data_IF_346977450573
#
_entry.id   IF_346977450573
#
_cell.length_a   1.000
_cell.length_b   1.000
_cell.length_c   1.000
_cell.angle_alpha   90.00
_cell.angle_beta   90.00
_cell.angle_gamma   90.00
#
_symmetry.space_group_name_H-M   'P 1'
#
loop_
_entity.id
_entity.type
_entity.pdbx_description
1 polymer ?
#
# COMPACT_ATOMS: atom_id res chain seq x y z
N UNK A 1 18.93 4.89 -5.33
CA UNK A 1 19.92 4.16 -5.93
C UNK A 1 19.44 2.79 -5.18
N UNK A 2 19.23 1.50 -5.86
CA UNK A 2 18.41 0.35 -5.54
C UNK A 2 19.52 -0.32 -4.71
N UNK A 3 19.21 -1.63 -3.51
CA UNK A 3 19.94 -2.25 -3.01
C UNK A 3 20.99 -3.35 -4.27
N UNK A 4 20.29 -3.79 -5.31
CA UNK A 4 21.08 -4.28 -6.38
C UNK A 4 22.05 -3.02 -7.21
N UNK A 5 21.84 -1.61 -7.19
CA UNK A 5 22.76 -0.81 -7.41
C UNK A 5 23.69 -0.87 -6.64
N UNK A 6 23.98 -0.70 -5.30
CA UNK A 6 24.64 -0.25 -4.51
C UNK A 6 25.37 -1.96 -4.45
N UNK A 7 25.30 -3.28 -4.69
CA UNK A 7 26.02 -4.08 -5.06
C UNK A 7 26.71 -4.32 -6.53
N UNK A 8 26.02 -3.62 -7.12
CA UNK A 8 26.34 -3.67 -8.70
C UNK A 8 27.81 -2.78 -8.35
N UNK A 9 27.29 -1.51 -7.95
CA UNK A 9 28.51 -0.18 -7.63
C UNK A 9 29.74 -0.80 -6.73
N UNK A 10 29.74 -1.69 -5.57
CA UNK A 10 30.53 -2.36 -5.18
C UNK A 10 31.14 -3.23 -6.14
N UNK A 11 30.73 -4.06 -6.70
CA UNK A 11 31.47 -5.15 -7.61
C UNK A 11 32.03 -4.50 -8.47
N UNK A 12 31.52 -3.54 -9.07
CA UNK A 12 32.29 -2.34 -9.83
C UNK A 12 33.85 -1.91 -9.52
N UNK A 13 33.51 -1.63 -8.08
CA UNK A 13 34.76 -1.33 -7.65
C UNK A 13 36.02 -2.58 -6.76
N UNK A 14 35.42 -3.41 -7.26
CA UNK A 14 36.46 -5.00 -7.07
C UNK A 14 36.22 -4.84 -5.40
N UNK A 15 35.14 -4.37 -4.71
CA UNK A 15 35.16 -5.02 -3.25
C UNK A 15 34.46 -6.32 -3.81
N UNK A 16 34.02 -7.27 -2.70
CA UNK A 16 33.92 -8.90 -2.94
C UNK A 16 33.56 -8.95 -1.49
N UNK A 17 32.56 -10.36 -1.51
CA UNK A 17 32.29 -11.00 -0.12
C UNK A 17 33.51 -11.56 0.30
N UNK A 18 33.51 -11.61 1.74
CA UNK A 18 34.49 -12.58 2.47
C UNK A 18 34.65 -13.76 1.62
N UNK A 19 33.97 -14.15 1.19
CA UNK A 19 34.62 -15.72 0.22
C UNK A 19 34.69 -15.06 -1.08
N UNK A 20 34.91 -14.35 -1.44
CA UNK A 20 35.52 -13.93 -2.67
C UNK A 20 34.20 -13.93 -4.05
N UNK A 21 33.30 -13.85 -3.43
CA UNK A 21 32.09 -14.18 -4.14
C UNK A 21 31.45 -12.70 -4.63
N UNK A 22 31.03 -12.23 -5.52
CA UNK A 22 30.46 -10.84 -6.02
C UNK A 22 29.50 -10.66 -5.23
N UNK A 23 29.28 -9.56 -4.15
CA UNK A 23 27.63 -8.71 -4.05
C UNK A 23 26.61 -9.31 -4.92
N UNK A 24 25.41 -9.60 -3.98
CA UNK A 24 24.19 -9.62 -4.47
C UNK A 24 23.23 -8.39 -3.12
N UNK A 25 22.27 -7.63 -4.00
CA UNK A 25 21.57 -6.67 -2.84
C UNK A 25 20.84 -7.67 -1.70
N UNK A 26 20.24 -8.78 -1.61
CA UNK A 26 19.73 -9.43 -0.52
C UNK A 26 21.11 -10.05 0.69
N UNK A 27 22.00 -10.22 0.14
CA UNK A 27 23.18 -10.50 1.24
C UNK A 27 23.78 -9.12 1.36
N UNK A 28 23.75 -8.33 0.34
CA UNK A 28 24.51 -6.96 1.20
C UNK A 28 23.84 -6.12 2.02
N UNK A 29 21.93 -6.00 2.03
CA UNK A 29 21.44 -5.80 2.52
C UNK A 29 21.24 -6.29 4.13
N UNK A 30 21.73 -7.91 4.10
CA UNK A 30 21.68 -8.58 5.29
C UNK A 30 22.44 -8.05 6.21
N UNK A 31 24.03 -8.11 5.48
CA UNK A 31 25.23 -7.81 6.27
C UNK A 31 25.03 -5.90 6.57
N UNK A 32 24.60 -5.15 6.06
CA UNK A 32 24.23 -3.68 7.04
C UNK A 32 23.26 -3.92 7.34
N UNK A 33 22.01 -4.85 7.76
CA UNK A 33 21.11 -4.78 8.82
C UNK A 33 22.14 -5.74 10.37
N UNK A 34 22.95 -6.53 9.79
CA UNK A 34 23.88 -7.23 10.63
C UNK A 34 24.88 -6.22 11.63
N UNK A 35 25.41 -5.23 10.94
CA UNK A 35 26.30 -4.51 10.98
C UNK A 35 26.26 -3.12 11.90
N UNK A 36 24.71 -2.92 11.30
CA UNK A 36 23.91 -1.82 11.98
C UNK A 36 23.32 -2.04 13.42
N UNK A 37 23.27 -2.93 14.10
CA UNK A 37 22.61 -3.57 15.09
C UNK A 37 23.61 -2.91 16.74
N UNK A 38 24.61 -3.08 16.11
CA UNK A 38 25.75 -2.73 17.25
C UNK A 38 26.37 -3.56 18.26
N UNK A 39 25.84 -5.03 18.04
CA UNK A 39 25.50 -6.44 19.25
C UNK A 39 25.49 -7.32 18.12
N UNK A 40 26.26 -8.66 18.45
CA UNK A 40 26.46 -9.77 17.96
C UNK A 40 25.64 -10.73 18.90
N UNK A 41 24.12 -11.62 18.56
CA UNK A 41 24.16 -12.56 19.59
C UNK A 41 24.38 -13.96 19.42
N UNK A 42 24.99 -14.69 20.24
CA UNK A 42 25.65 -15.85 19.93
C UNK A 42 24.66 -16.53 20.86
N UNK A 43 23.85 -17.81 19.89
CA UNK A 43 23.30 -18.37 20.37
C UNK A 43 23.64 -20.15 20.67
N UNK A 44 23.72 -20.48 21.93
CA UNK A 44 24.55 -21.70 22.31
C UNK A 44 22.97 -22.69 22.81
N UNK A 45 23.04 -23.70 22.06
CA UNK A 45 21.88 -24.89 22.45
C UNK A 45 22.82 -26.24 22.67
N UNK A 46 22.76 -26.64 24.22
CA UNK A 46 23.29 -27.65 24.76
C UNK A 46 22.67 -28.40 25.67
N UNK A 47 23.28 -29.28 25.93
CA UNK A 47 22.64 -30.21 27.59
C UNK A 47 23.71 -29.36 28.14
N UNK A 48 22.68 -29.48 29.57
CA UNK A 48 23.59 -28.89 30.73
C UNK A 48 24.15 -30.64 31.02
N UNK A 49 24.71 -30.38 32.56
CA UNK A 49 25.00 -31.58 33.19
C UNK A 49 23.60 -32.95 33.63
N UNK A 50 22.53 -31.97 33.79
CA UNK A 50 21.44 -32.92 34.13
C UNK A 50 20.72 -33.43 33.03
N UNK A 51 21.16 -33.30 31.92
CA UNK A 51 20.78 -33.56 30.55
C UNK A 51 19.70 -32.89 30.25
N UNK A 52 19.60 -31.74 30.84
CA UNK A 52 18.31 -30.88 30.49
C UNK A 52 18.55 -29.84 28.46
N UNK A 53 17.71 -29.83 27.98
CA UNK A 53 18.04 -28.63 26.53
C UNK A 53 18.13 -26.71 27.29
N UNK A 54 19.46 -26.91 27.24
CA UNK A 54 19.92 -25.30 27.36
C UNK A 54 19.56 -24.56 26.03
N UNK A 55 18.96 -23.74 25.63
CA UNK A 55 19.16 -22.65 24.78
C UNK A 55 19.54 -21.47 25.15
N UNK A 56 20.81 -20.82 25.63
CA UNK A 56 20.81 -19.79 25.98
C UNK A 56 21.41 -18.66 24.93
N UNK A 57 21.17 -17.51 25.22
CA UNK A 57 21.61 -16.29 23.74
C UNK A 57 22.64 -15.93 24.41
N UNK A 58 23.85 -15.65 24.31
CA UNK A 58 24.75 -14.07 24.77
C UNK A 58 24.90 -12.78 24.14
N UNK A 59 24.95 -11.98 24.00
CA UNK A 59 24.70 -10.73 23.87
C UNK A 59 26.39 -10.25 23.52
N UNK A 60 27.29 -9.97 22.68
CA UNK A 60 28.57 -9.15 22.49
C UNK A 60 28.60 -7.65 22.11
N UNK A 61 28.25 -6.67 22.67
CA UNK A 61 28.19 -5.43 22.22
C UNK A 61 29.44 -5.67 21.17
N UNK A 62 29.10 -4.27 20.11
CA UNK A 62 29.76 -4.25 19.27
C UNK A 62 30.14 -2.48 18.67
N UNK A 63 31.37 -2.21 18.22
CA UNK A 63 31.36 -0.60 17.79
C UNK A 63 30.24 -0.50 16.98
N UNK A 64 29.46 0.54 17.16
CA UNK A 64 28.28 0.77 15.40
C UNK A 64 28.87 1.62 14.76
N UNK A 65 28.96 1.02 13.18
CA UNK A 65 29.70 1.25 12.70
C UNK A 65 28.73 2.68 11.90
N UNK A 66 27.91 3.00 12.65
CA UNK A 66 26.97 4.33 11.79
C UNK A 66 26.36 4.98 13.75
N UNK A 67 26.22 6.24 13.25
CA UNK A 67 25.06 6.71 14.40
C UNK A 67 23.73 6.38 14.68
N UNK A 68 22.95 6.69 16.27
CA UNK A 68 22.17 5.57 16.03
C UNK A 68 20.77 6.29 15.00
N UNK A 69 21.33 7.13 14.41
CA UNK A 69 20.01 7.69 13.59
C UNK A 69 20.58 7.77 12.24
N UNK A 70 21.74 7.47 12.05
CA UNK A 70 22.11 6.69 10.34
C UNK A 70 21.33 5.28 10.53
N UNK A 71 21.45 4.96 11.50
CA UNK A 71 21.14 3.34 11.52
C UNK A 71 20.01 2.76 10.89
N UNK A 72 18.95 4.05 11.97
CA UNK A 72 17.82 3.76 11.83
C UNK A 72 17.06 4.68 10.37
N UNK A 73 17.23 5.24 10.11
CA UNK A 73 17.61 5.84 8.44
C UNK A 73 17.64 4.56 7.20
N UNK A 74 18.77 4.30 7.79
CA UNK A 74 19.36 3.05 6.67
C UNK A 74 18.38 1.60 7.04
N UNK A 75 18.02 1.93 8.00
CA UNK A 75 17.20 0.15 8.24
C UNK A 75 15.66 0.73 8.52
N UNK A 76 15.27 1.76 8.22
CA UNK A 76 13.71 2.31 7.49
C UNK A 76 13.74 2.10 6.09
N UNK A 77 14.51 2.67 5.81
CA UNK A 77 14.77 2.57 3.95
C UNK A 77 14.87 1.38 3.53
N UNK A 78 15.58 0.22 4.20
CA UNK A 78 15.58 -1.06 3.55
C UNK A 78 14.05 -1.71 4.51
N UNK A 79 13.26 -1.41 4.99
CA UNK A 79 12.24 -1.89 5.53
C UNK A 79 11.02 -1.38 4.28
N UNK A 80 11.25 -0.28 4.18
CA UNK A 80 10.32 0.29 3.18
C UNK A 80 10.87 -0.65 1.66
N UNK A 81 12.35 -0.17 1.58
CA UNK A 81 12.27 -1.14 -0.04
C UNK A 81 12.59 -2.56 0.20
N UNK A 82 12.01 -3.35 1.18
CA UNK A 82 12.08 -4.82 1.04
C UNK A 82 10.30 -4.98 0.96
N UNK A 83 9.64 -4.28 1.47
CA UNK A 83 8.45 -4.18 1.04
C UNK A 83 7.73 -4.10 -0.56
N UNK A 84 8.95 -3.25 -0.77
CA UNK A 84 8.46 -2.53 -2.22
C UNK A 84 9.16 -3.68 -3.42
N UNK A 85 10.44 -4.72 -3.21
CA UNK A 85 10.45 -5.55 -4.10
C UNK A 85 9.87 -6.46 -3.98
N UNK A 86 9.46 -7.20 -2.97
CA UNK A 86 8.18 -8.09 -3.30
C UNK A 86 7.16 -8.07 -4.23
N UNK A 87 7.30 -6.67 -4.32
CA UNK A 87 5.54 -6.13 -5.31
C UNK A 87 6.42 -6.33 -6.85
N UNK A 88 7.78 -5.54 -6.76
CA UNK A 88 8.04 -5.41 -8.44
C UNK A 88 8.45 -6.66 -8.93
N UNK A 89 8.73 -7.70 -7.94
CA UNK A 89 9.21 -9.49 -8.46
C UNK A 89 8.04 -9.58 -8.96
N UNK A 90 6.41 -9.03 -7.87
CA UNK A 90 5.06 -9.59 -8.34
C UNK A 90 4.55 -8.86 -9.68
N UNK A 91 3.76 -10.03 -10.27
CA UNK A 91 3.17 -9.58 -11.38
C UNK A 91 1.44 -8.45 -11.20
N UNK A 92 1.83 -8.02 -9.71
CA UNK A 92 0.72 -7.57 -9.54
C UNK A 92 1.31 -5.90 -9.08
N UNK A 93 0.45 -4.88 -9.61
CA UNK A 93 0.66 -3.11 -8.95
C UNK A 93 -0.03 -2.84 -7.82
N UNK A 94 -1.24 -3.08 -7.25
CA UNK A 94 -1.49 -3.07 -5.68
C UNK A 94 -1.45 -3.84 -5.05
N UNK A 95 -0.55 -4.63 -4.80
CA UNK A 95 0.09 -5.51 -3.89
C UNK A 95 0.49 -5.20 -2.86
N UNK A 96 -0.46 -5.08 -1.27
CA UNK A 96 -0.21 -4.29 -0.02
C UNK A 96 -0.82 -3.13 -0.13
N UNK A 97 -1.10 -2.71 -1.00
CA UNK A 97 -1.79 -0.85 -1.21
C UNK A 97 -3.04 -0.88 -1.38
N UNK A 98 -3.84 -2.06 -2.10
CA UNK A 98 -5.04 -2.16 -1.75
C UNK A 98 -5.95 -2.90 -0.28
N UNK A 99 -6.52 -1.59 0.15
CA UNK A 99 -7.10 -2.11 1.64
C UNK A 99 -8.40 -2.59 1.20
N UNK A 100 -8.88 -3.76 2.02
CA UNK A 100 -10.09 -4.20 2.56
C UNK A 100 -11.22 -3.28 2.79
N UNK A 101 -12.45 -3.84 2.92
CA UNK A 101 -13.75 -3.15 4.19
C UNK A 101 -12.97 -3.19 5.15
N UNK A 102 -12.29 -4.53 5.35
CA UNK A 102 -12.29 -5.60 6.82
C UNK A 102 -10.54 -4.20 7.55
N UNK A 103 -10.51 -3.62 6.68
CA UNK A 103 -8.76 -2.79 7.18
C UNK A 103 -7.92 -3.75 6.43
N UNK A 104 -8.03 -4.98 6.38
CA UNK A 104 -6.79 -5.90 5.91
C UNK A 104 -6.32 -5.70 4.14
N UNK A 105 -5.02 -5.54 4.24
CA UNK A 105 -4.45 -5.37 3.10
C UNK A 105 -4.73 -6.66 2.31
N UNK A 106 -4.84 -6.50 0.71
CA UNK A 106 -4.73 -7.45 -0.20
C UNK A 106 -3.22 -7.92 -0.42
N UNK A 107 -3.01 -9.10 -1.00
CA UNK A 107 -1.92 -9.33 -1.99
C UNK A 107 -2.61 -10.20 -3.11
N UNK A 108 -1.80 -10.24 -4.29
CA UNK A 108 -2.11 -10.88 -5.66
C UNK A 108 -1.64 -12.29 -5.34
N UNK A 109 -2.55 -13.22 -6.00
CA UNK A 109 -2.61 -14.28 -5.68
C UNK A 109 -3.03 -14.96 -7.16
N UNK A 110 -2.92 -16.40 -7.70
CA UNK A 110 -2.74 -16.58 -8.83
C UNK A 110 -3.13 -18.36 -8.66
N UNK A 111 -4.70 -19.14 -9.24
CA UNK A 111 -4.85 -20.21 -9.73
C UNK A 111 -4.14 -20.58 -10.51
N UNK A 112 -3.76 -21.51 -10.62
CA UNK A 112 -3.44 -22.19 -12.10
C UNK A 112 -4.67 -22.88 -12.81
N UNK A 113 -4.58 -23.31 -13.95
CA UNK A 113 -5.28 -23.46 -15.04
C UNK A 113 -5.63 -25.05 -14.24
N UNK A 114 -6.80 -26.08 -14.28
CA UNK A 114 -7.01 -26.93 -13.84
C UNK A 114 -8.14 -27.54 -12.41
N UNK A 115 -8.11 -26.56 -11.85
CA UNK A 115 -9.12 -26.84 -10.52
C UNK A 115 -10.41 -26.35 -10.77
N UNK A 116 -10.88 -25.26 -11.76
CA UNK A 116 -12.10 -25.15 -12.65
C UNK A 116 -11.41 -23.83 -13.46
N UNK A 117 -11.69 -24.08 -14.89
CA UNK A 117 -11.18 -23.28 -16.02
C UNK A 117 -11.95 -21.52 -15.61
N UNK A 118 -12.92 -21.35 -14.68
CA UNK A 118 -13.38 -20.34 -14.35
C UNK A 118 -13.03 -19.68 -13.35
N UNK A 119 -11.75 -19.80 -11.94
CA UNK A 119 -11.30 -19.40 -10.98
C UNK A 119 -9.69 -19.56 -11.60
N UNK A 120 -9.10 -20.26 -12.73
CA UNK A 120 -7.89 -19.59 -13.13
C UNK A 120 -7.33 -18.29 -13.56
N UNK A 121 -6.24 -17.90 -12.90
CA UNK A 121 -6.24 -15.76 -13.33
C UNK A 121 -5.16 -15.36 -11.71
N UNK A 122 -5.11 -14.53 -12.20
CA UNK A 122 -4.68 -13.52 -11.19
C UNK A 122 -5.99 -12.91 -10.18
N UNK A 123 -5.51 -13.08 -9.04
CA UNK A 123 -6.57 -12.00 -8.30
C UNK A 123 -6.00 -11.74 -7.22
N UNK A 124 -6.49 -10.26 -6.29
CA UNK A 124 -6.24 -9.74 -4.88
C UNK A 124 -6.66 -10.36 -4.32
N UNK A 125 -6.45 -11.25 -2.94
CA UNK A 125 -7.04 -11.78 -1.95
C UNK A 125 -6.45 -10.87 -0.60
N UNK A 126 -7.83 -10.91 0.23
CA UNK A 126 -7.89 -10.39 1.36
C UNK A 126 -6.90 -11.17 2.47
N UNK A 127 -5.84 -10.71 2.76
CA UNK A 127 -4.83 -11.15 3.83
C UNK A 127 -5.48 -11.40 5.99
N UNK A 128 -6.99 -10.69 6.15
CA UNK A 128 -7.54 -10.79 7.14
C UNK A 128 -7.11 -12.20 7.29
N UNK A 129 -6.87 -13.02 8.90
CA UNK A 129 -6.68 -14.26 8.90
C UNK A 129 -5.35 -14.99 8.59
N UNK A 130 -4.42 -13.98 7.94
CA UNK A 130 -3.06 -14.67 8.19
C UNK A 130 -2.32 -14.25 9.14
N UNK A 131 -1.39 -15.23 9.33
CA UNK A 131 0.31 -14.84 10.39
C UNK A 131 0.73 -13.84 9.99
N UNK A 132 0.66 -13.00 10.87
CA UNK A 132 1.16 -11.44 11.10
C UNK A 132 0.48 -10.50 10.49
N UNK A 133 -0.72 -10.56 10.32
CA UNK A 133 -2.00 -9.85 10.16
C UNK A 133 -2.49 -8.91 11.81
N UNK A 134 -2.98 -7.92 11.96
CA UNK A 134 -3.67 -7.52 13.28
C UNK A 134 -5.09 -8.59 13.49
N UNK A 135 -5.98 -8.61 12.56
CA UNK A 135 -6.81 -9.11 12.37
C UNK A 135 -6.56 -10.52 11.66
N UNK A 136 -7.01 -11.11 12.77
CA UNK A 136 -6.93 -12.73 13.18
C UNK A 136 -7.53 -13.27 12.70
N UNK A 137 -9.02 -12.88 12.53
CA UNK A 137 -10.05 -13.94 11.78
C UNK A 137 -10.03 -13.22 10.32
N UNK A 138 -10.96 -14.78 9.64
CA UNK A 138 -11.54 -14.15 8.66
C UNK A 138 -12.31 -14.18 8.02
N UNK A 139 -12.57 -12.86 7.22
CA UNK A 139 -14.12 -12.25 7.14
C UNK A 139 -14.26 -12.67 5.71
N UNK A 140 -15.87 -12.97 5.55
CA UNK A 140 -16.25 -13.51 4.50
C UNK A 140 -16.94 -12.90 4.02
N UNK A 141 -17.31 -11.53 3.83
CA UNK A 141 -17.36 -10.37 3.13
C UNK A 141 -16.30 -9.90 2.49
N UNK A 142 -15.07 -10.54 2.28
CA UNK A 142 -14.00 -10.21 1.59
C UNK A 142 -13.20 -11.18 0.43
N UNK A 143 -14.23 -10.71 -0.38
CA UNK A 143 -13.99 -11.19 -2.02
C UNK A 143 -12.73 -11.35 -2.86
N UNK A 144 -12.70 -12.53 -3.53
CA UNK A 144 -11.31 -12.17 -4.45
C UNK A 144 -11.45 -11.47 -5.88
N UNK A 145 -10.60 -9.99 -5.76
CA UNK A 145 -10.50 -9.23 -7.12
C UNK A 145 -10.00 -9.71 -8.27
N UNK A 146 -10.51 -9.14 -9.15
CA UNK A 146 -9.99 -10.02 -10.57
C UNK A 146 -8.90 -8.58 -10.95
N UNK A 147 -7.32 -8.87 -10.99
CA UNK A 147 -6.20 -8.06 -10.94
C UNK A 147 -6.38 -7.35 -11.96
N UNK A 148 -6.89 -7.87 -13.03
CA UNK A 148 -6.90 -7.00 -14.88
C UNK A 148 -7.81 -5.79 -14.31
N UNK A 149 -8.57 -5.81 -13.75
CA UNK A 149 -9.88 -4.92 -13.97
C UNK A 149 -9.74 -4.17 -12.95
N UNK A 150 -9.47 -4.46 -11.88
CA UNK A 150 -9.12 -3.44 -10.74
C UNK A 150 -7.81 -2.53 -11.19
N UNK A 151 -6.34 -3.50 -11.53
CA UNK A 151 -5.39 -2.65 -12.41
C UNK A 151 -5.91 -1.46 -13.20
N UNK A 152 -6.38 -2.06 -13.96
CA UNK A 152 -6.59 -0.86 -14.86
C UNK A 152 -7.90 0.22 -14.46
N UNK A 153 -8.57 0.27 -13.70
CA UNK A 153 -9.48 0.88 -12.69
C UNK A 153 -8.60 1.80 -11.90
N UNK A 154 -7.87 1.37 -11.31
CA UNK A 154 -6.88 2.09 -10.52
C UNK A 154 -6.18 3.26 -11.34
N UNK A 155 -5.87 2.21 -12.57
CA UNK A 155 -4.24 2.78 -13.32
C UNK A 155 -5.22 4.21 -14.31
N UNK A 156 -6.26 4.17 -14.32
CA UNK A 156 -7.26 4.96 -15.33
C UNK A 156 -7.43 6.34 -14.25
N UNK A 157 -7.44 6.20 -13.03
CA UNK A 157 -8.13 7.00 -12.39
C UNK A 157 -6.66 7.91 -11.59
N UNK A 158 -5.02 6.99 -11.64
CA UNK A 158 -4.20 7.68 -11.37
C UNK A 158 -3.58 8.84 -12.61
N UNK A 159 -3.98 7.93 -13.98
CA UNK A 159 -3.99 8.83 -15.39
C UNK A 159 -4.32 9.72 -15.90
N UNK A 160 -5.79 10.03 -15.20
CA UNK A 160 -6.78 11.20 -14.83
C UNK A 160 -6.22 12.19 -14.23
N UNK A 161 -5.32 11.86 -13.04
CA UNK A 161 -4.52 12.69 -12.04
C UNK A 161 -3.26 13.67 -12.89
N UNK A 162 -2.24 12.44 -13.51
CA UNK A 162 -1.05 12.87 -14.13
C UNK A 162 -1.27 13.58 -15.54
N UNK A 163 -2.68 13.49 -16.03
CA UNK A 163 -3.18 14.25 -17.58
C UNK A 163 -3.46 15.82 -16.77
N UNK A 164 -4.02 15.79 -15.68
CA UNK A 164 -4.28 17.03 -15.04
C UNK A 164 -2.89 17.63 -14.16
N UNK A 165 -2.07 18.23 -15.49
CA UNK A 165 -1.08 19.00 -14.90
C UNK A 165 -1.41 19.95 -13.59
N UNK A 166 -2.52 21.14 -13.79
CA UNK A 166 -3.00 21.83 -13.00
C UNK A 166 -2.89 21.57 -11.64
N UNK A 167 -3.83 20.15 -11.49
CA UNK A 167 -4.55 20.01 -10.36
C UNK A 167 -2.89 19.22 -9.31
N UNK A 168 -1.94 18.06 -10.27
CA UNK A 168 -0.94 18.16 -9.80
C UNK A 168 0.23 19.27 -8.66
N UNK A 169 0.13 20.25 -9.83
CA UNK A 169 0.85 21.09 -9.00
C UNK A 169 0.48 21.92 -8.02
N UNK A 170 -1.16 21.88 -7.95
CA UNK A 170 -1.84 22.96 -6.79
C UNK A 170 -2.05 21.50 -5.11
N UNK A 171 -1.65 20.43 -6.13
CA UNK A 171 -1.52 19.17 -4.76
C UNK A 171 -0.18 19.00 -4.19
N UNK A 172 1.09 19.22 -4.90
CA UNK A 172 1.74 19.18 -4.73
C UNK A 172 2.13 20.83 -3.39
N UNK A 173 2.08 21.76 -4.31
CA UNK A 173 1.74 23.33 -3.39
C UNK A 173 0.66 23.19 -2.25
N UNK A 174 0.00 22.05 -2.10
CA UNK A 174 -0.87 21.85 -0.81
C UNK A 174 -0.36 20.57 0.27
N UNK A 175 0.53 20.17 -0.49
CA UNK A 175 1.64 18.74 0.48
C UNK A 175 2.34 19.38 1.31
N UNK A 176 3.12 20.39 -0.14
CA UNK A 176 4.53 21.43 0.87
C UNK A 176 4.02 21.97 1.57
N UNK A 177 2.74 22.84 1.55
CA UNK A 177 2.43 23.39 2.72
C UNK A 177 3.27 24.91 3.02
N UNK A 178 3.87 24.40 4.50
CA UNK A 178 4.21 25.29 5.67
C UNK A 178 5.79 25.01 5.49
N UNK A 179 6.35 23.92 4.77
CA UNK A 179 7.85 22.97 4.87
C UNK A 179 8.97 23.99 3.99
N UNK A 180 8.72 24.60 3.13
CA UNK A 180 9.56 25.29 2.98
C UNK A 180 9.79 26.58 3.85
N UNK A 181 8.95 27.28 4.07
CA UNK A 181 8.92 28.29 5.93
C UNK A 181 9.77 27.94 6.46
N UNK A 182 9.43 26.13 6.93
CA UNK A 182 10.11 25.79 8.43
C UNK A 182 11.33 25.70 8.12
N UNK A 183 11.59 24.95 6.83
CA UNK A 183 13.16 24.77 6.42
C UNK A 183 14.33 26.15 6.35
N UNK A 184 13.57 27.06 5.58
CA UNK A 184 13.65 28.31 5.65
C UNK A 184 14.26 28.79 7.54
N UNK A 185 13.28 28.88 8.44
CA UNK A 185 13.31 28.86 9.72
C UNK A 185 14.32 27.95 10.71
N UNK A 186 14.42 26.94 10.25
CA UNK A 186 15.58 25.76 10.97
C UNK A 186 16.84 25.96 10.48
N UNK A 187 17.03 26.70 9.08
CA UNK A 187 18.54 27.47 8.81
C UNK A 187 18.75 28.59 8.98
N UNK A 188 17.89 29.36 9.67
CA UNK A 188 17.83 30.24 10.86
C UNK A 188 18.59 30.20 12.13
N UNK A 189 17.75 29.50 12.57
CA UNK A 189 17.84 28.49 13.98
C UNK A 189 19.40 27.61 13.80
N UNK A 190 19.56 27.03 13.04
CA UNK A 190 21.49 26.70 13.07
C UNK A 190 22.28 27.40 12.94
N UNK A 191 22.09 28.56 12.26
CA UNK A 191 22.99 29.28 11.87
C UNK A 191 23.52 30.52 13.05
N UNK A 192 22.00 30.29 13.98
CA UNK A 192 22.10 31.06 15.40
C UNK A 192 22.69 30.11 16.28
N UNK A 193 22.61 29.15 16.13
CA UNK A 193 22.87 27.94 17.02
C UNK A 193 24.77 27.99 16.78
N UNK A 194 25.23 27.96 15.90
CA UNK A 194 26.41 28.24 15.27
C UNK A 194 26.91 29.41 16.01
N UNK A 195 26.42 30.58 15.97
CA UNK A 195 26.71 31.88 16.98
C UNK A 195 26.97 31.47 18.41
N UNK A 196 25.94 31.02 18.81
CA UNK A 196 26.04 30.83 20.28
C UNK A 196 27.37 29.45 20.46
N UNK A 197 27.00 28.78 20.05
CA UNK A 197 28.47 28.25 20.25
C UNK A 197 29.62 28.26 19.99
N UNK A 198 30.15 29.02 18.95
CA UNK A 198 31.26 29.81 18.83
C UNK A 198 31.64 30.89 20.30
N UNK A 199 30.64 31.48 20.35
CA UNK A 199 30.50 32.36 22.04
C UNK A 199 30.63 32.19 23.03
N UNK A 200 30.14 30.76 23.09
CA UNK A 200 29.85 30.07 24.37
C UNK A 200 32.05 29.20 24.29
N UNK A 201 31.92 28.93 23.13
CA UNK A 201 33.65 28.37 23.29
C UNK A 201 34.54 29.16 23.27
N UNK A 202 34.62 30.82 22.79
CA UNK A 202 35.65 31.48 23.03
C UNK A 202 35.17 32.48 24.32
N UNK A 203 34.02 32.10 25.24
CA UNK A 203 33.84 32.50 26.85
C UNK A 203 34.79 31.53 27.48
N UNK A 204 34.23 29.85 27.39
CA UNK A 204 35.26 29.10 28.18
C UNK A 204 36.75 28.83 28.02
N UNK A 205 36.98 29.51 27.00
CA UNK A 205 38.59 30.15 26.93
C UNK A 205 39.33 30.61 27.70
N UNK A 206 38.42 31.60 27.81
CA UNK A 206 38.71 33.41 27.85
C UNK A 206 38.84 33.02 29.56
N UNK A 207 37.84 32.49 30.68
CA UNK A 207 37.76 31.70 31.69
C UNK A 207 38.60 31.02 32.43
N UNK A 208 39.04 30.17 31.40
CA UNK A 208 40.00 29.37 31.81
C UNK A 208 41.34 30.13 31.69
N UNK A 209 41.59 30.55 30.58
CA UNK A 209 42.96 31.20 30.35
C UNK A 209 42.86 32.12 32.04
N UNK A 210 42.05 32.73 32.28
CA UNK A 210 41.88 34.03 33.30
C UNK A 210 42.37 32.75 34.69
N UNK A 211 41.53 31.86 34.60
CA UNK A 211 41.78 30.57 35.70
C UNK A 211 43.10 30.14 36.00
N UNK A 212 43.77 29.74 34.71
CA UNK A 212 44.62 29.99 34.63
C UNK A 212 45.99 30.46 35.21
N UNK A 213 45.95 31.70 35.03
CA UNK A 213 46.70 32.88 35.06
C UNK A 213 46.62 33.54 36.82
N UNK A 214 45.52 33.28 37.07
CA UNK A 214 45.23 33.16 38.68
C UNK A 214 45.78 32.48 39.85
N UNK A 215 46.31 31.46 39.07
CA UNK A 215 47.28 29.83 39.82
C UNK A 215 48.24 30.65 39.85
N UNK A 216 48.76 30.83 41.32
CA UNK A 216 50.56 31.34 41.66
C UNK A 216 51.16 29.96 41.19
N UNK A 217 52.53 30.13 40.41
CA UNK A 217 53.24 28.65 40.38
C UNK A 217 53.58 27.95 41.45
N UNK A 218 53.84 28.69 42.68
CA UNK A 218 54.65 28.00 43.97
C UNK A 218 53.97 27.70 44.32
N UNK A 219 52.10 27.82 44.39
CA UNK A 219 51.22 27.10 45.55
C UNK A 219 49.73 26.43 44.99
N UNK A 220 50.27 25.76 44.05
CA UNK A 220 49.15 25.17 43.52
C UNK A 220 48.46 24.33 44.35
N UNK A 221 47.23 24.83 45.00
CA UNK A 221 46.71 23.78 46.22
C UNK A 221 45.54 23.00 45.35
N UNK A 222 45.43 21.27 45.50
CA UNK A 222 44.65 20.48 45.08
C UNK A 222 42.96 21.07 45.03
N UNK A 223 42.94 21.80 45.60
CA UNK A 223 41.43 22.35 45.48
C UNK A 223 41.32 23.59 44.41
N UNK A 224 42.61 24.54 43.73
CA UNK A 224 42.43 25.22 42.47
C UNK A 224 42.05 24.25 41.12
N UNK A 225 43.21 23.12 41.31
CA UNK A 225 42.88 22.20 40.22
C UNK A 225 41.35 21.70 39.94
N UNK A 226 40.86 21.34 41.07
CA UNK A 226 39.41 20.58 40.99
C UNK A 226 38.37 21.99 40.39
N UNK A 227 38.63 23.27 41.22
CA UNK A 227 37.56 24.12 40.54
C UNK A 227 38.12 24.21 38.72
N UNK A 228 38.94 24.16 38.51
CA UNK A 228 39.14 24.16 37.13
C UNK A 228 38.44 23.31 36.09
N UNK A 229 38.83 21.94 36.85
CA UNK A 229 38.12 20.82 36.19
C UNK A 229 36.20 20.65 36.62
N UNK A 230 36.00 21.33 37.65
CA UNK A 230 34.55 21.37 37.65
C UNK A 230 33.76 22.67 36.93
N UNK A 231 34.54 23.91 36.37
CA UNK A 231 34.10 24.72 35.47
C UNK A 231 34.26 24.16 34.40
N UNK A 232 35.40 23.68 33.44
CA UNK A 232 35.62 23.16 32.62
C UNK A 232 34.47 22.33 32.15
N UNK A 233 33.97 21.30 33.45
CA UNK A 233 32.64 20.06 33.21
C UNK A 233 31.86 20.91 33.19
N UNK A 234 31.31 21.91 33.28
CA UNK A 234 29.81 22.59 33.36
C UNK A 234 29.80 23.28 32.27
N UNK A 235 31.31 24.30 31.98
CA UNK A 235 30.85 24.72 30.41
C UNK A 235 30.69 23.76 29.47
N UNK A 236 31.51 22.54 29.61
CA UNK A 236 32.19 21.71 28.15
C UNK A 236 30.21 21.17 28.18
N UNK A 237 29.53 21.17 29.68
CA UNK A 237 28.15 20.21 29.57
C UNK A 237 27.06 21.03 28.47
N UNK A 238 27.39 22.64 28.99
CA UNK A 238 26.68 23.52 28.37
C UNK A 238 26.51 23.80 26.92
N UNK A 239 27.80 23.25 26.15
CA UNK A 239 28.23 23.37 24.68
C UNK A 239 27.94 22.53 24.28
N UNK A 240 27.78 21.10 25.25
CA UNK A 240 27.09 19.73 24.16
C UNK A 240 25.52 19.65 23.98
N UNK A 241 25.22 20.48 25.36
CA UNK A 241 23.49 20.71 25.07
C UNK A 241 22.91 21.47 23.64
N UNK A 242 23.64 22.59 23.69
CA UNK A 242 23.63 23.37 22.39
C UNK A 242 23.93 22.67 20.97
N UNK A 243 25.03 21.65 21.25
CA UNK A 243 25.52 20.42 20.26
C UNK A 243 24.47 19.32 19.70
N UNK A 244 23.95 18.80 20.99
CA UNK A 244 22.37 18.19 20.57
C UNK A 244 21.71 18.76 19.99
N UNK A 245 21.34 19.90 20.04
CA UNK A 245 20.32 21.10 19.69
C UNK A 245 20.21 21.63 18.58
N UNK A 246 21.82 21.49 18.24
CA UNK A 246 21.97 21.92 16.38
C UNK A 246 22.11 20.62 15.79
N UNK A 247 22.24 19.28 16.27
CA UNK A 247 22.47 18.09 15.70
C UNK A 247 20.59 17.28 15.38
N UNK A 248 19.48 18.18 16.48
CA UNK A 248 18.00 18.14 16.50
C UNK A 248 17.66 18.78 14.74
N UNK A 249 17.86 19.68 15.19
CA UNK A 249 17.09 21.06 14.17
C UNK A 249 18.39 20.47 12.61
N UNK A 250 19.54 20.04 12.65
CA UNK A 250 19.89 19.54 11.29
C UNK A 250 19.19 18.40 10.75
N UNK A 251 19.36 17.69 11.40
CA UNK A 251 17.80 16.78 11.10
C UNK A 251 16.49 16.79 10.75
N UNK A 252 16.14 18.13 11.55
CA UNK A 252 14.31 18.28 10.86
C UNK A 252 14.79 19.32 9.73
N UNK A 253 16.14 19.95 9.26
CA UNK A 253 16.00 20.51 8.41
C UNK A 253 16.10 19.67 7.38
N UNK A 254 17.05 18.23 7.52
CA UNK A 254 17.33 17.34 6.39
C UNK A 254 15.94 16.58 5.97
N UNK A 255 15.47 16.79 6.94
CA UNK A 255 13.41 16.03 6.71
C UNK A 255 12.96 16.96 5.56
N UNK A 256 12.76 17.91 6.25
CA UNK A 256 12.69 19.40 5.46
C UNK A 256 13.05 19.39 3.63
N UNK A 257 14.09 19.49 3.62
CA UNK A 257 14.78 19.56 2.27
C UNK A 257 14.83 17.97 1.63
N UNK A 258 14.69 17.17 2.05
CA UNK A 258 14.05 15.68 1.76
C UNK A 258 12.99 15.39 1.04
N UNK A 259 11.74 16.18 1.61
CA UNK A 259 10.75 16.71 1.68
C UNK A 259 10.22 17.94 -0.18
N UNK A 260 11.10 18.56 0.21
CA UNK A 260 11.10 19.26 -1.20
C UNK A 260 11.47 19.06 -2.02
N UNK A 261 13.16 18.40 -1.82
CA UNK A 261 13.73 17.71 -3.27
C UNK A 261 12.21 16.18 -4.00
N UNK A 262 11.96 15.60 -3.24
CA UNK A 262 11.12 14.90 -3.47
C UNK A 262 9.69 15.41 -4.71
N UNK A 263 9.68 16.47 -3.82
CA UNK A 263 7.87 17.33 -4.22
C UNK A 263 8.75 17.49 -5.85
N UNK A 264 10.17 18.20 -6.29
CA UNK A 264 10.33 18.43 -7.11
C UNK A 264 11.20 17.54 -7.84
N UNK A 265 11.24 16.56 -7.87
CA UNK A 265 11.97 15.46 -8.67
C UNK A 265 10.22 14.61 -8.86
N UNK A 266 9.52 14.29 -8.44
CA UNK A 266 7.86 14.34 -8.84
C UNK A 266 7.20 15.09 -10.30
N UNK A 267 7.78 16.61 -9.57
CA UNK A 267 7.24 17.57 -10.68
C UNK A 267 8.24 17.33 -11.79
N UNK A 268 9.14 17.49 -12.14
CA UNK A 268 10.35 17.16 -13.39
C UNK A 268 9.99 15.62 -13.49
N UNK A 269 9.48 14.32 -12.68
CA UNK A 269 8.82 13.44 -13.85
C UNK A 269 7.65 13.60 -14.81
N UNK A 270 6.78 14.10 -13.87
CA UNK A 270 5.53 14.40 -14.63
C UNK A 270 5.81 15.40 -16.01
N UNK A 271 6.91 16.54 -15.92
CA UNK A 271 6.99 17.47 -16.69
C UNK A 271 7.51 16.87 -17.65
N UNK A 272 8.54 15.57 -17.73
CA UNK A 272 9.46 15.10 -19.25
C UNK A 272 8.26 13.94 -19.49
N UNK A 273 7.30 13.40 -18.69
CA UNK A 273 6.50 12.58 -19.51
C UNK A 273 5.44 13.07 -20.31
N UNK A 274 5.64 12.71 -21.96
CA UNK A 274 4.92 13.38 -23.05
C UNK A 274 3.42 12.63 -23.32
N UNK A 275 3.42 11.75 -22.76
CA UNK A 275 1.70 10.86 -22.53
C UNK A 275 1.83 9.50 -22.09
N UNK A 276 0.23 9.25 -21.26
CA UNK A 276 0.55 7.73 -19.92
C UNK A 276 0.31 6.49 -20.35
N UNK A 277 0.84 6.61 -21.93
CA UNK A 277 0.27 5.00 -22.66
C UNK A 277 1.72 4.15 -22.43
N UNK A 278 2.54 4.75 -22.11
CA UNK A 278 4.34 4.48 -21.86
C UNK A 278 4.77 4.03 -20.62
N UNK A 279 4.23 3.84 -19.78
CA UNK A 279 4.91 3.23 -18.78
C UNK A 279 4.79 1.69 -18.65
N UNK A 280 5.75 1.58 -18.44
CA UNK A 280 6.49 0.35 -18.22
C UNK A 280 5.84 -0.70 -16.24
N UNK A 281 5.84 -1.52 -16.16
CA UNK A 281 5.39 -2.05 -15.44
C UNK A 281 6.62 -1.70 -14.16
N UNK A 282 7.43 -1.69 -14.17
CA UNK A 282 8.55 -0.92 -13.01
C UNK A 282 7.98 0.63 -12.87
N UNK A 283 7.94 1.62 -14.08
CA UNK A 283 7.96 2.85 -13.88
C UNK A 283 6.46 3.06 -13.36
N UNK A 284 5.24 2.37 -13.27
CA UNK A 284 4.26 2.26 -12.42
C UNK A 284 4.10 2.22 -11.42
N UNK A 285 5.07 1.58 -10.92
CA UNK A 285 5.63 0.72 -9.36
C UNK A 285 6.03 2.11 -8.60
N UNK A 286 7.21 2.50 -9.47
CA UNK A 286 8.18 3.47 -8.87
C UNK A 286 6.77 5.01 -8.65
N UNK A 287 6.48 4.88 -9.82
CA UNK A 287 5.34 5.97 -9.87
C UNK A 287 4.49 6.49 -8.35
N UNK A 288 3.68 5.14 -8.16
CA UNK A 288 2.93 4.60 -7.28
C UNK A 288 3.45 4.57 -5.91
N UNK A 289 4.63 4.26 -5.70
CA UNK A 289 5.77 4.43 -4.25
C UNK A 289 5.93 6.24 -4.33
N UNK A 290 6.13 6.65 -5.07
CA UNK A 290 6.32 8.34 -5.15
C UNK A 290 5.01 9.07 -5.03
N UNK A 291 4.09 8.55 -5.03
CA UNK A 291 2.81 9.16 -4.47
C UNK A 291 2.22 8.57 -3.66
N UNK A 292 2.78 7.72 -2.76
CA UNK A 292 1.93 6.98 -1.83
C UNK A 292 0.82 6.47 -1.98
N UNK A 293 0.47 5.70 -3.02
CA UNK A 293 -0.97 5.55 -3.21
C UNK A 293 -1.30 4.03 -2.77
N UNK A 294 -2.63 4.67 -2.35
CA UNK A 294 -3.37 3.36 -1.32
C UNK A 294 -4.55 3.74 -1.98
N UNK A 295 -5.31 2.12 -2.11
CA UNK A 295 -6.62 2.09 -2.81
C UNK A 295 -7.39 1.30 -1.64
N UNK A 296 -8.51 2.56 -1.21
CA UNK A 296 -9.54 2.13 0.15
C UNK A 296 -10.90 1.54 -0.79
N UNK A 297 -11.18 0.00 -0.47
CA UNK A 297 -12.49 -0.67 -1.31
C UNK A 297 -13.51 0.02 -0.14
N UNK A 298 -14.48 0.86 -0.24
CA UNK A 298 -15.60 1.17 0.69
C UNK A 298 -16.86 0.49 0.67
N UNK A 299 -16.82 -0.84 -0.56
CA UNK A 299 -17.51 -1.58 -0.34
C UNK A 299 -17.87 -3.02 -0.17
N UNK A 300 -18.64 -4.20 -0.15
CA UNK A 300 -18.25 -5.45 -0.33
C UNK A 300 -18.09 -6.00 -1.78
N UNK A 301 -18.55 -5.04 -2.33
CA UNK A 301 -18.35 -5.66 -3.58
C UNK A 301 -20.01 -6.89 -4.10
N UNK A 302 -19.87 -7.27 -5.11
CA UNK A 302 -20.95 -8.78 -5.22
C UNK A 302 -19.98 -9.79 -5.83
N UNK A 303 -20.16 -10.81 -4.79
CA UNK A 303 -19.13 -12.17 -4.68
C UNK A 303 -19.55 -12.74 -6.15
N UNK A 304 -17.92 -13.16 -7.35
CA UNK A 304 -18.13 -13.46 -8.08
C UNK A 304 -18.31 -15.08 -8.01
N UNK A 305 -19.65 -15.30 -8.89
CA UNK A 305 -20.00 -16.62 -8.62
C UNK A 305 -18.86 -17.98 -9.28
N UNK A 306 -18.61 -18.56 -8.45
CA UNK A 306 -17.88 -19.84 -8.09
C UNK A 306 -18.61 -20.53 -9.12
N UNK A 307 -18.24 -20.97 -10.45
CA UNK A 307 -18.67 -21.96 -11.02
C UNK A 307 -18.35 -22.03 -12.46
N UNK A 308 -18.83 -23.54 -13.33
CA UNK A 308 -18.95 -23.25 -14.35
C UNK A 308 -19.15 -21.99 -15.21
N UNK A 309 -18.32 -21.26 -16.07
CA UNK A 309 -19.07 -20.57 -16.68
C UNK A 309 -20.61 -20.59 -17.63
N UNK A 310 -21.10 -20.13 -17.69
CA UNK A 310 -22.35 -20.24 -18.58
C UNK A 310 -21.74 -19.74 -20.64
N UNK A 311 -21.31 -21.10 -20.91
CA UNK A 311 -21.16 -21.03 -22.64
C UNK A 311 -21.37 -19.71 -23.20
N UNK A 312 -23.21 -19.43 -22.97
CA UNK A 312 -23.95 -18.85 -23.62
C UNK A 312 -23.59 -17.71 -23.17
N UNK A 313 -23.75 -17.02 -22.05
CA UNK A 313 -23.29 -16.04 -21.37
C UNK A 313 -22.00 -15.52 -21.78
N UNK A 314 -20.80 -16.33 -21.97
CA UNK A 314 -19.76 -15.74 -22.25
C UNK A 314 -19.78 -15.58 -23.88
N UNK A 315 -20.28 -16.01 -24.69
CA UNK A 315 -20.18 -16.06 -25.91
C UNK A 315 -21.14 -14.51 -26.39
N UNK A 316 -22.10 -13.96 -25.48
CA UNK A 316 -22.67 -12.67 -25.63
C UNK A 316 -21.51 -11.88 -25.23
N UNK A 317 -21.22 -11.76 -24.52
CA UNK A 317 -19.85 -11.00 -23.87
C UNK A 317 -18.40 -11.18 -24.54
N UNK A 318 -18.28 -12.27 -25.37
CA UNK A 318 -17.06 -11.86 -26.49
C UNK A 318 -17.29 -11.05 -27.81
N UNK A 319 -18.68 -11.65 -28.06
CA UNK A 319 -19.13 -11.30 -29.53
C UNK A 319 -19.74 -9.99 -29.16
N UNK A 320 -20.38 -9.03 -27.89
CA UNK A 320 -21.08 -8.29 -28.11
C UNK A 320 -22.44 -8.14 -28.36
N UNK A 321 -22.91 -8.98 -28.60
CA UNK A 321 -24.08 -9.65 -29.45
C UNK A 321 -25.32 -9.04 -28.02
N UNK A 322 -26.19 -8.02 -28.14
CA UNK A 322 -27.27 -7.82 -27.34
C UNK A 322 -28.50 -8.98 -26.69
N UNK A 323 -28.94 -9.44 -25.53
CA UNK A 323 -30.16 -9.94 -25.81
C UNK A 323 -31.72 -9.05 -25.55
N UNK A 324 -32.26 -9.62 -26.40
CA UNK A 324 -33.54 -8.90 -26.79
C UNK A 324 -34.52 -8.68 -24.80
N UNK A 325 -34.89 -7.76 -25.01
CA UNK A 325 -35.54 -6.81 -23.65
C UNK A 325 -36.16 -7.60 -22.57
N UNK A 326 -37.82 -7.84 -23.78
CA UNK A 326 -38.85 -8.64 -23.74
C UNK A 326 -39.13 -9.75 -24.97
N UNK A 327 -39.81 -11.07 -24.57
CA UNK A 327 -40.41 -12.12 -25.10
C UNK A 327 -41.61 -11.46 -25.61
N UNK A 328 -42.13 -10.66 -26.70
CA UNK A 328 -43.17 -10.21 -27.08
C UNK A 328 -44.05 -11.42 -28.11
N UNK A 329 -45.60 -11.37 -27.74
CA UNK A 329 -45.89 -12.49 -28.83
C UNK A 329 -45.57 -12.19 -30.70
N UNK A 330 -45.08 -11.17 -31.28
CA UNK A 330 -44.57 -10.75 -32.49
C UNK A 330 -43.52 -11.35 -32.47
N UNK A 331 -42.69 -10.62 -31.74
CA UNK A 331 -40.61 -11.55 -31.21
C UNK A 331 -41.15 -13.35 -31.74
N UNK A 332 -41.62 -13.91 -30.42
CA UNK A 332 -42.54 -15.08 -30.37
C UNK A 332 -42.97 -15.75 -31.95
N UNK A 333 -43.83 -15.09 -32.48
CA UNK A 333 -43.63 -15.77 -33.83
C UNK A 333 -43.26 -15.74 -34.58
N UNK A 334 -41.68 -15.00 -34.80
CA UNK A 334 -40.50 -15.24 -35.88
C UNK A 334 -39.87 -16.25 -34.98
N UNK A 335 -39.58 -16.43 -33.71
CA UNK A 335 -38.67 -17.82 -33.44
C UNK A 335 -39.38 -19.32 -33.03
N UNK A 336 -40.33 -19.37 -32.92
CA UNK A 336 -40.87 -20.30 -32.61
C UNK A 336 -40.94 -21.54 -34.13
N UNK A 337 -41.15 -21.25 -35.22
CA UNK A 337 -40.89 -22.40 -35.73
C UNK A 337 -39.21 -22.48 -35.98
N UNK A 338 -38.08 -22.03 -35.34
CA UNK A 338 -36.23 -22.19 -35.24
C UNK A 338 -36.09 -22.70 -33.95
N UNK A 339 -36.74 -23.10 -32.75
CA UNK A 339 -36.58 -23.29 -31.37
C UNK A 339 -37.04 -24.60 -31.95
N UNK A 340 -36.16 -25.77 -31.75
CA UNK A 340 -36.50 -27.13 -31.70
C UNK A 340 -37.28 -27.68 -30.15
N UNK A 341 -38.54 -27.88 -30.14
CA UNK A 341 -38.63 -28.97 -28.19
C UNK A 341 -38.26 -30.15 -28.57
N UNK A 342 -38.79 -30.90 -27.75
CA UNK A 342 -38.46 -32.53 -27.37
C UNK A 342 -39.94 -32.99 -27.18
N UNK A 343 -40.46 -34.36 -27.75
CA UNK A 343 -41.20 -34.99 -27.52
C UNK A 343 -41.89 -34.68 -26.27
N UNK A 344 -41.49 -35.10 -25.46
CA UNK A 344 -41.89 -34.36 -23.46
C UNK A 344 -42.25 -32.83 -23.79
N UNK A 345 -41.65 -31.82 -24.11
CA UNK A 345 -41.93 -30.41 -24.34
C UNK A 345 -41.73 -29.89 -25.65
N UNK A 346 -43.20 -29.61 -25.82
CA UNK A 346 -43.47 -28.80 -27.07
C UNK A 346 -43.37 -27.36 -27.59
N UNK A 347 -43.87 -27.32 -26.39
CA UNK A 347 -43.96 -25.85 -26.37
C UNK A 347 -43.09 -25.11 -25.47
N UNK A 348 -41.87 -24.51 -26.09
CA UNK A 348 -40.84 -23.82 -25.77
C UNK A 348 -40.67 -22.64 -25.48
N UNK A 349 -41.81 -21.80 -25.20
CA UNK A 349 -41.77 -20.41 -25.07
C UNK A 349 -41.01 -20.02 -23.91
N UNK A 350 -41.47 -20.96 -23.08
CA UNK A 350 -40.90 -19.82 -21.46
C UNK A 350 -39.86 -20.36 -20.97
N UNK A 351 -39.41 -21.62 -21.99
CA UNK A 351 -38.07 -21.92 -21.44
C UNK A 351 -37.31 -20.86 -22.76
N UNK A 352 -37.22 -20.52 -23.77
CA UNK A 352 -36.67 -19.55 -24.60
C UNK A 352 -36.83 -18.08 -23.43
N UNK A 353 -37.81 -17.56 -22.91
CA UNK A 353 -38.24 -16.65 -22.30
C UNK A 353 -37.25 -16.26 -20.79
N UNK A 354 -37.45 -17.75 -20.30
CA UNK A 354 -36.28 -17.79 -19.50
C UNK A 354 -35.03 -17.83 -19.41
N UNK A 355 -34.45 -18.47 -20.45
CA UNK A 355 -33.13 -18.20 -20.80
C UNK A 355 -32.78 -16.64 -21.16
N UNK A 356 -33.70 -15.95 -21.70
CA UNK A 356 -32.94 -14.45 -22.54
C UNK A 356 -33.44 -13.64 -20.79
N UNK A 357 -34.18 -13.97 -19.82
CA UNK A 357 -33.97 -13.52 -18.67
C UNK A 357 -32.54 -13.77 -18.10
N UNK A 358 -32.71 -15.25 -17.87
CA UNK A 358 -31.31 -15.66 -17.29
C UNK A 358 -30.12 -14.69 -17.91
N UNK A 359 -30.02 -14.64 -19.11
CA UNK A 359 -29.00 -13.53 -20.28
C UNK A 359 -28.82 -12.20 -19.40
N UNK A 360 -30.03 -11.95 -19.41
CA UNK A 360 -30.21 -10.07 -19.05
C UNK A 360 -29.93 -10.01 -17.49
N UNK A 361 -29.98 -11.02 -16.83
CA UNK A 361 -29.93 -10.71 -14.97
C UNK A 361 -29.19 -11.16 -14.49
N UNK A 362 -28.05 -12.29 -14.79
CA UNK A 362 -27.34 -13.21 -14.47
C UNK A 362 -27.84 -13.91 -13.46
N UNK A 363 -29.17 -14.13 -12.83
CA UNK A 363 -29.65 -15.16 -11.85
C UNK A 363 -29.16 -16.84 -12.25
N UNK A 364 -28.79 -16.98 -11.03
CA UNK A 364 -27.96 -18.77 -11.45
C UNK A 364 -29.69 -19.99 -11.72
N UNK A 365 -29.46 -20.96 -12.32
CA UNK A 365 -30.09 -21.54 -13.47
C UNK A 365 -30.82 -22.36 -11.78
N UNK A 366 -30.54 -22.32 -11.38
CA UNK A 366 -30.99 -23.35 -9.70
C UNK A 366 -32.41 -22.16 -9.64
N UNK A 367 -32.40 -20.93 -9.48
CA UNK A 367 -33.63 -20.26 -8.98
C UNK A 367 -35.27 -20.33 -10.26
N UNK A 368 -34.67 -20.90 -11.31
CA UNK A 368 -35.49 -21.18 -12.35
C UNK A 368 -36.52 -22.46 -12.48
N UNK A 369 -35.77 -23.47 -11.34
CA UNK A 369 -36.55 -24.56 -11.12
C UNK A 369 -37.73 -24.66 -10.85
N UNK A 370 -38.40 -25.35 -11.06
CA UNK A 370 -40.13 -25.94 -10.92
C UNK A 370 -40.83 -24.36 -11.06
N UNK A 371 -40.13 -23.45 -11.81
CA UNK A 371 -41.12 -22.68 -12.33
C UNK A 371 -41.99 -22.61 -13.31
N UNK A 372 -43.18 -22.31 -13.07
CA UNK A 372 -44.53 -22.36 -14.32
C UNK A 372 -44.22 -22.16 -15.31
N UNK A 373 -43.42 -20.86 -16.26
CA UNK A 373 -42.72 -20.61 -17.27
C UNK A 373 -41.87 -21.95 -18.34
N UNK A 374 -41.37 -23.11 -17.46
CA UNK A 374 -41.41 -24.31 -17.56
C UNK A 374 -42.01 -25.62 -17.93
N UNK A 375 -43.09 -24.87 -17.24
CA UNK A 375 -44.34 -26.52 -17.01
C UNK A 375 -43.55 -27.33 -15.55
N UNK A 376 -43.17 -26.85 -14.46
CA UNK A 376 -42.60 -27.29 -13.16
C UNK A 376 -41.31 -27.70 -13.41
N UNK A 377 -40.67 -27.64 -14.79
CA UNK A 377 -39.29 -28.92 -14.70
C UNK A 377 -38.14 -28.33 -13.55
N UNK A 378 -37.42 -29.35 -13.83
CA UNK A 378 -36.01 -28.34 -13.19
C UNK A 378 -35.22 -27.60 -14.08
N UNK A 379 -34.31 -27.15 -13.71
CA UNK A 379 -32.99 -26.47 -13.79
C UNK A 379 -32.55 -27.49 -15.20
N UNK A 380 -32.15 -28.87 -14.74
CA UNK A 380 -30.98 -29.27 -15.29
C UNK A 380 -31.74 -29.55 -16.91
N UNK A 381 -33.16 -29.80 -16.99
CA UNK A 381 -33.63 -30.14 -18.10
C UNK A 381 -33.59 -28.65 -18.87
N UNK A 382 -34.06 -27.93 -18.39
CA UNK A 382 -33.80 -26.58 -19.21
C UNK A 382 -32.33 -25.90 -20.05
N UNK A 383 -31.36 -26.24 -19.11
CA UNK A 383 -30.80 -26.03 -19.31
C UNK A 383 -29.40 -27.29 -20.41
N UNK A 384 -29.63 -28.55 -20.35
CA UNK A 384 -29.41 -28.80 -21.36
C UNK A 384 -30.51 -28.90 -22.64
N UNK A 385 -31.70 -28.49 -22.73
CA UNK A 385 -32.61 -27.55 -23.62
C UNK A 385 -31.50 -26.23 -24.47
N UNK A 386 -31.37 -25.44 -23.43
CA UNK A 386 -30.83 -24.06 -23.79
C UNK A 386 -29.40 -24.18 -24.62
N UNK A 387 -28.43 -25.14 -23.72
CA UNK A 387 -27.08 -25.92 -24.30
C UNK A 387 -27.15 -26.35 -26.04
N UNK A 388 -28.56 -27.18 -25.81
CA UNK A 388 -29.15 -27.46 -27.25
C UNK A 388 -28.98 -26.72 -28.70
N UNK A 389 -30.06 -25.50 -28.19
CA UNK A 389 -29.96 -24.51 -29.01
C UNK A 389 -29.11 -23.54 -29.32
N UNK A 390 -27.97 -23.59 -28.59
CA UNK A 390 -26.71 -22.97 -28.41
C UNK A 390 -26.09 -23.72 -29.46
N UNK A 391 -25.57 -25.21 -29.59
CA UNK A 391 -24.81 -26.04 -30.01
C UNK A 391 -25.00 -26.25 -31.47
N UNK A 392 -26.54 -26.17 -31.39
CA UNK A 392 -27.07 -26.31 -33.25
C UNK A 392 -27.04 -25.39 -33.59
N UNK A 393 -27.06 -24.17 -33.59
CA UNK A 393 -26.67 -23.11 -34.20
C UNK A 393 -28.49 -21.97 -33.75
N UNK A 394 -29.51 -23.11 -33.37
CA UNK A 394 -30.39 -22.30 -33.33
C UNK A 394 -31.18 -21.34 -32.59
N UNK A 395 -30.08 -20.58 -31.40
CA UNK A 395 -30.15 -20.19 -30.44
C UNK A 395 -29.52 -18.73 -31.48
N UNK A 396 -28.52 -18.66 -32.59
CA UNK A 396 -28.23 -17.72 -33.07
C UNK A 396 -28.61 -17.09 -34.22
N UNK A 397 -29.50 -18.27 -34.80
CA UNK A 397 -30.45 -17.60 -36.22
C UNK A 397 -32.37 -17.19 -35.18
N UNK A 398 -32.21 -17.74 -34.33
CA UNK A 398 -33.31 -17.01 -33.33
C UNK A 398 -33.04 -15.43 -33.18
N UNK A 399 -31.79 -15.54 -32.32
CA UNK A 399 -31.20 -14.03 -32.22
C UNK A 399 -30.72 -12.96 -33.50
N UNK A 400 -30.90 -14.11 -34.83
CA UNK A 400 -31.11 -12.77 -36.05
C UNK A 400 -32.48 -12.65 -36.38
N UNK A 401 -33.11 -13.58 -36.59
CA UNK A 401 -34.93 -13.17 -36.81
C UNK A 401 -35.08 -11.84 -35.45
N UNK A 402 -34.30 -11.95 -34.32
CA UNK A 402 -35.10 -11.00 -33.44
C UNK A 402 -34.20 -9.98 -33.98
N UNK A 403 -33.30 -9.56 -34.42
CA UNK A 403 -32.43 -8.13 -35.00
C UNK A 403 -33.90 -7.14 -35.69
N UNK A 404 -33.68 -5.78 -34.58
CA UNK A 404 -34.47 -4.50 -35.01
C UNK A 404 -35.17 -4.84 -33.19
N UNK A 405 -35.53 -5.43 -32.55
CA UNK A 405 -36.32 -5.64 -31.55
C UNK A 405 -35.14 -4.23 -30.26
N UNK A 406 -35.80 -3.77 -29.28
CA UNK A 406 -35.36 -3.88 -28.10
C UNK A 406 -34.46 -4.79 -27.67
N UNK A 407 -33.08 -4.53 -27.19
CA UNK A 407 -31.96 -5.31 -26.65
C UNK A 407 -31.35 -4.56 -25.66
N UNK A 408 -30.70 -5.45 -24.64
CA UNK A 408 -30.01 -5.23 -24.03
C UNK A 408 -28.89 -5.61 -23.56
N UNK A 409 -27.86 -5.48 -23.26
CA UNK A 409 -26.51 -5.66 -23.22
C UNK A 409 -26.22 -7.01 -22.09
N UNK A 410 -25.85 -7.79 -21.95
CA UNK A 410 -25.50 -8.77 -21.09
C UNK A 410 -24.72 -8.16 -19.49
N UNK A 411 -25.27 -8.42 -18.55
CA UNK A 411 -24.40 -8.24 -17.62
C UNK A 411 -22.98 -8.59 -17.64
N UNK A 412 -21.91 -7.57 -16.93
CA UNK A 412 -20.45 -7.96 -16.70
C UNK A 412 -20.61 -9.47 -15.84
N UNK A 413 -19.21 -9.80 -16.18
CA UNK A 413 -18.86 -11.35 -15.58
C UNK A 413 -19.22 -10.73 -13.90
N UNK A 414 -18.13 -9.66 -13.84
CA UNK A 414 -17.66 -9.27 -12.52
C UNK A 414 -18.18 -7.57 -12.64
N UNK A 415 -18.98 -7.11 -11.22
CA UNK A 415 -18.71 -5.51 -10.91
C UNK A 415 -17.39 -5.14 -9.74
N UNK A 416 -16.81 -4.50 -10.30
CA UNK A 416 -15.99 -4.18 -9.45
C UNK A 416 -16.49 -3.19 -8.06
N UNK A 417 -16.26 -3.63 -7.00
CA UNK A 417 -16.55 -2.90 -5.56
C UNK A 417 -16.19 -1.31 -6.30
N UNK A 418 -16.84 -0.45 -4.90
CA UNK A 418 -16.53 0.86 -5.35
C UNK A 418 -14.99 0.72 -4.47
N UNK A 419 -14.39 1.92 -5.05
CA UNK A 419 -13.06 1.95 -4.78
C UNK A 419 -12.42 3.85 -4.60
N UNK A 420 -11.77 3.79 -3.62
CA UNK A 420 -11.37 5.23 -3.32
C UNK A 420 -9.74 4.98 -3.23
N UNK A 421 -9.07 5.52 -4.25
CA UNK A 421 -7.85 5.47 -4.57
C UNK A 421 -7.06 6.81 -4.01
N UNK A 422 -6.21 6.89 -2.98
CA UNK A 422 -5.46 7.66 -2.23
C UNK A 422 -4.44 7.74 -1.98
N UNK A 423 -3.58 8.68 -2.02
CA UNK A 423 -2.29 8.82 -2.07
C UNK A 423 -1.76 9.97 -0.75
N UNK A 424 -0.18 10.22 -0.42
CA UNK A 424 0.13 11.05 0.29
C UNK A 424 -0.20 12.83 -0.04
N UNK A 425 -0.78 12.91 -1.05
CA UNK A 425 -1.09 14.18 -1.88
C UNK A 425 -2.70 14.43 -1.48
N UNK A 426 -3.21 13.48 -0.95
CA UNK A 426 -5.42 13.73 -0.48
C UNK A 426 -5.15 13.82 0.55
N UNK A 427 -5.69 15.37 1.16
CA UNK A 427 -5.65 16.26 2.06
C UNK A 427 -6.55 15.56 3.26
N UNK A 428 -7.52 14.64 2.79
CA UNK A 428 -8.60 14.13 3.61
C UNK A 428 -7.76 13.37 4.81
N UNK A 429 -6.13 12.87 4.62
CA UNK A 429 -6.20 11.94 5.87
C UNK A 429 -4.51 12.30 6.22
N UNK A 430 -3.92 13.31 5.95
CA UNK A 430 -2.82 14.13 6.55
C UNK A 430 -2.90 14.53 7.96
N UNK A 431 -4.12 14.59 8.57
CA UNK A 431 -4.26 15.14 9.55
C UNK A 431 -4.44 14.29 10.85
N UNK A 432 -4.21 12.92 10.36
CA UNK A 432 -4.50 11.44 11.46
C UNK A 432 -3.20 10.98 11.74
N UNK A 433 -2.02 11.28 11.72
CA UNK A 433 -0.90 10.82 11.82
C UNK A 433 0.05 11.69 12.70
N UNK A 434 -0.34 13.03 12.90
CA UNK A 434 0.17 14.23 13.86
C UNK A 434 -0.57 13.99 15.48
N UNK A 435 0.55 13.22 16.39
CA UNK A 435 -0.25 12.58 17.27
C UNK A 435 -0.85 14.85 17.77
N UNK A 436 -2.18 14.59 18.68
CA UNK A 436 -1.92 15.46 19.44
C UNK A 436 -1.48 15.62 20.50
N UNK A 437 -0.27 15.39 20.69
CA UNK A 437 0.37 16.19 22.15
C UNK A 437 -0.62 16.98 22.57
N UNK A 438 -1.49 16.99 23.46
CA UNK A 438 -2.28 17.52 24.41
C UNK A 438 -1.41 17.94 25.50
N UNK A 439 -0.60 18.82 25.38
CA UNK A 439 -0.53 20.27 26.50
C UNK A 439 -0.92 19.76 27.67
N UNK A 440 -0.39 19.04 28.58
CA UNK A 440 -0.90 19.08 30.62
C UNK A 440 -0.20 20.14 31.00
N UNK A 441 -1.32 20.95 31.45
CA UNK A 441 -0.75 21.50 33.06
C UNK A 441 -2.22 21.89 33.77
N UNK A 442 -2.56 21.34 34.87
CA UNK A 442 -3.01 21.33 35.80
C UNK A 442 -2.93 23.08 36.69
N UNK A 443 -3.48 24.17 36.84
CA UNK A 443 -3.56 24.61 38.30
C UNK A 443 -5.12 24.33 38.69
N UNK A 444 -4.82 23.93 40.24
CA UNK A 444 -6.11 23.71 41.04
C UNK A 444 -5.66 24.90 42.10
N UNK A 445 -6.63 25.99 42.25
CA UNK A 445 -7.00 26.59 43.33
C UNK A 445 -8.03 26.48 43.92
N UNK A 446 -8.78 26.44 44.64
CA UNK A 446 -10.42 27.01 45.07
C UNK A 446 -10.72 28.28 45.34
N UNK A 447 -11.89 28.52 45.93
CA UNK A 447 -12.45 29.13 46.75
C UNK A 447 -14.18 29.37 46.41
N UNK A 448 -14.82 29.05 47.24
CA UNK A 448 -16.28 28.98 47.34
C UNK A 448 -16.85 30.75 46.54
N UNK A 449 -18.28 30.31 46.26
CA UNK A 449 -19.26 31.08 47.09
C UNK A 449 -20.27 31.17 45.87
N UNK A 450 -21.59 31.12 46.46
CA UNK A 450 -22.46 31.73 45.80
C UNK A 450 -23.81 31.48 44.59
N UNK A 451 -24.70 30.52 44.89
CA UNK A 451 -26.08 31.04 45.01
C UNK A 451 -26.79 31.94 43.79
N UNK A 452 -27.11 31.47 42.51
CA UNK A 452 -28.93 31.85 42.52
C UNK A 452 -29.30 31.22 41.38
N UNK A 453 -30.43 31.01 41.28
CA UNK A 453 -31.89 31.10 40.21
C UNK A 453 -31.84 32.05 38.97
N UNK A 454 -32.44 31.37 38.08
CA UNK A 454 -33.69 31.53 37.67
C UNK A 454 -33.74 30.96 36.17
N UNK A 455 -34.82 30.04 35.76
CA UNK A 455 -35.64 29.64 34.47
C UNK A 455 -35.19 29.22 33.91
#
# INVERSE_FOLDING_TARGET
MTREDAARYLNSKGHRTRQGKPWEGGNLARRIQASLKGYVEFNFAGQNEDGEEVTTSFRIDVPKALTDERAEGVLAYLKRSSRTRNVAASKYLLSSRLISVCGAYRTGASVTEGRAVNTAGRYYRCMAGSKGNPLTDRHEDCWELPVGEVDAAVWSEIEGLLNNKAKLHELVEKWLGAVPDRAASYRRRLSELDVQIEKKRKARKRKIALLLASVDEDDVDQDDAKLVEELRGELTAQEDELMEEKDRVAEWLGEAEAQEDRARDLLKAVENISTARDFTMAQKLDLMDLLDIKVHITDKGVPRHKGLVDPITEWHRETGTPVPEDLTDEMWNKVKNILSGTRQWQDVRGAFDVMLEKLRTAKPWNEYSGSERIDGRGYTTLYRRVHHWHSSGEYRAALEALKGFPAVPVPPAYRLPHMLVTGAVDPEFTTSDLGEDCDGASCKSDDMAGLASRR
#
